data_IF_400715695006
#
_entry.id   IF_400715695006
#
_cell.length_a   1.000
_cell.length_b   1.000
_cell.length_c   1.000
_cell.angle_alpha   90.00
_cell.angle_beta   90.00
_cell.angle_gamma   90.00
#
_symmetry.space_group_name_H-M   'P 1'
#
loop_
_entity.id
_entity.type
_entity.pdbx_description
1 polymer ?
#
# COMPACT_ATOMS: atom_id res chain seq x y z
N UNK A 1 -32.39 -42.84 -12.67
CA UNK A 1 -32.46 -41.95 -11.63
C UNK A 1 -31.01 -41.50 -11.67
N UNK A 2 -30.65 -40.27 -11.98
CA UNK A 2 -29.86 -39.51 -11.71
C UNK A 2 -30.28 -38.06 -11.55
N UNK A 3 -30.43 -37.61 -10.46
CA UNK A 3 -30.66 -36.23 -10.19
C UNK A 3 -29.80 -35.18 -10.39
N UNK A 4 -29.39 -34.28 -11.26
CA UNK A 4 -28.51 -33.06 -11.14
C UNK A 4 -29.12 -32.01 -10.50
N UNK A 5 -28.65 -31.83 -9.27
CA UNK A 5 -28.95 -30.29 -8.84
C UNK A 5 -28.55 -29.06 -9.66
N UNK A 6 -29.39 -28.59 -10.71
CA UNK A 6 -29.21 -27.19 -10.83
C UNK A 6 -29.39 -26.31 -9.70
N UNK A 7 -28.40 -25.52 -9.47
CA UNK A 7 -28.64 -24.15 -8.05
C UNK A 7 -28.74 -23.09 -9.06
N UNK A 8 -30.07 -23.55 -9.43
CA UNK A 8 -30.37 -21.95 -10.18
C UNK A 8 -29.59 -20.31 -8.98
N UNK A 9 -28.49 -19.76 -9.82
CA UNK A 9 -28.35 -18.76 -8.92
C UNK A 9 -28.92 -17.62 -9.67
N UNK A 10 -29.95 -16.74 -9.18
CA UNK A 10 -30.56 -15.35 -10.27
C UNK A 10 -29.53 -14.56 -10.61
N UNK A 11 -29.99 -13.59 -11.76
CA UNK A 11 -28.86 -12.69 -12.34
C UNK A 11 -29.19 -11.45 -10.81
N UNK A 12 -27.93 -11.29 -11.03
CA UNK A 12 -27.49 -9.78 -10.53
C UNK A 12 -26.44 -9.23 -11.83
N UNK A 13 -26.63 -8.89 -12.73
CA UNK A 13 -25.40 -8.18 -13.44
C UNK A 13 -25.53 -6.49 -12.59
N UNK A 14 -24.10 -6.92 -11.65
CA UNK A 14 -23.22 -5.69 -11.86
C UNK A 14 -22.28 -5.97 -11.62
N UNK A 15 -21.10 -5.59 -12.85
CA UNK A 15 -19.86 -5.38 -13.60
C UNK A 15 -19.19 -4.92 -12.85
N UNK A 16 -18.85 -5.61 -11.44
CA UNK A 16 -17.60 -5.22 -10.36
C UNK A 16 -16.55 -5.44 -11.65
N UNK A 17 -15.48 -4.65 -11.42
CA UNK A 17 -14.60 -5.07 -12.09
C UNK A 17 -13.51 -5.29 -11.37
N UNK A 18 -13.87 -6.71 -11.10
CA UNK A 18 -12.82 -7.57 -9.96
C UNK A 18 -11.14 -7.04 -10.55
N UNK A 19 -10.33 -6.40 -9.73
CA UNK A 19 -9.17 -5.95 -9.96
C UNK A 19 -8.11 -7.53 -9.76
N UNK A 20 -7.42 -8.03 -10.15
CA UNK A 20 -6.10 -8.70 -8.87
C UNK A 20 -4.86 -7.82 -8.85
N UNK A 21 -4.22 -8.42 -8.00
CA UNK A 21 -3.01 -8.28 -7.39
C UNK A 21 -2.24 -8.45 -8.42
N UNK A 22 -2.36 -9.63 -9.37
CA UNK A 22 -1.50 -9.82 -10.25
C UNK A 22 -1.15 -9.06 -11.79
N UNK A 23 -2.53 -8.15 -11.45
CA UNK A 23 -2.94 -7.36 -12.82
C UNK A 23 -2.15 -6.03 -12.32
N UNK A 24 -1.50 -5.50 -11.00
CA UNK A 24 -1.10 -4.08 -10.62
C UNK A 24 0.45 -4.30 -11.57
N UNK A 25 0.56 -2.92 -12.04
CA UNK A 25 2.23 -2.91 -12.45
C UNK A 25 3.04 -1.84 -11.53
N UNK A 26 4.31 -2.32 -11.13
CA UNK A 26 4.57 -1.64 -9.64
C UNK A 26 6.03 -2.21 -10.13
N UNK A 27 6.73 -0.53 -10.10
CA UNK A 27 7.79 -0.10 -9.93
C UNK A 27 8.68 0.16 -8.97
N UNK A 28 9.84 -0.43 -8.61
CA UNK A 28 10.63 -0.70 -7.29
C UNK A 28 11.59 0.43 -7.87
N UNK A 29 11.67 1.45 -6.63
CA UNK A 29 12.86 2.62 -6.86
C UNK A 29 13.76 2.08 -5.99
N UNK A 30 13.56 1.78 -4.53
CA UNK A 30 14.04 1.40 -3.78
C UNK A 30 14.60 0.32 -3.37
N UNK A 31 15.03 -0.82 -3.55
CA UNK A 31 15.68 -2.24 -3.42
C UNK A 31 15.67 -2.15 -1.65
N UNK A 32 14.99 -3.30 -1.21
CA UNK A 32 15.35 -3.63 0.42
C UNK A 32 16.70 -3.55 0.65
N UNK A 33 16.93 -3.41 1.79
CA UNK A 33 18.57 -2.71 2.19
C UNK A 33 18.83 -1.37 1.95
N UNK A 34 18.29 -0.88 0.86
CA UNK A 34 18.83 0.28 0.29
C UNK A 34 18.58 1.50 1.29
N UNK A 35 19.15 2.93 1.47
CA UNK A 35 19.27 4.19 2.47
C UNK A 35 18.76 5.02 1.85
N UNK A 36 17.58 5.83 1.69
CA UNK A 36 17.23 6.64 1.62
C UNK A 36 17.38 8.01 2.75
N UNK A 37 18.07 9.15 2.05
CA UNK A 37 17.81 10.04 2.92
C UNK A 37 16.89 11.21 2.52
N UNK A 38 16.31 11.78 2.97
CA UNK A 38 15.00 12.74 3.21
C UNK A 38 15.21 14.19 3.48
N UNK A 39 15.82 14.15 4.75
CA UNK A 39 16.88 15.75 4.56
C UNK A 39 17.99 16.03 5.88
N UNK A 40 18.47 17.00 5.96
CA UNK A 40 19.91 17.34 6.70
C UNK A 40 19.76 17.22 8.17
N UNK A 41 18.17 17.97 8.82
CA UNK A 41 17.97 18.30 9.71
C UNK A 41 16.58 18.07 10.23
N UNK A 42 16.37 17.42 11.46
CA UNK A 42 14.89 17.20 11.86
C UNK A 42 14.37 18.69 11.94
N UNK A 43 14.97 19.47 12.49
CA UNK A 43 14.06 20.61 12.20
C UNK A 43 12.90 20.80 10.40
N UNK A 44 13.38 20.26 9.61
CA UNK A 44 12.98 20.41 8.05
C UNK A 44 11.86 19.12 8.05
N UNK A 45 12.12 17.72 8.55
CA UNK A 45 11.48 16.99 8.88
C UNK A 45 12.13 15.78 10.11
N UNK A 46 11.37 15.08 10.53
CA UNK A 46 11.21 14.53 11.85
C UNK A 46 12.02 12.84 11.23
N UNK A 47 11.90 12.40 10.41
CA UNK A 47 12.45 11.54 9.80
C UNK A 47 13.55 12.19 8.75
N UNK A 48 15.27 11.97 9.17
CA UNK A 48 16.25 12.26 8.44
C UNK A 48 16.27 11.37 7.45
N UNK A 49 16.18 9.74 7.18
CA UNK A 49 16.27 8.84 6.27
C UNK A 49 15.87 7.77 6.32
N UNK A 50 15.77 6.67 5.45
CA UNK A 50 15.28 5.41 6.45
C UNK A 50 16.14 4.55 5.48
N UNK A 51 16.47 3.22 5.86
CA UNK A 51 16.90 2.63 5.36
C UNK A 51 16.12 0.80 5.21
N UNK A 52 15.28 1.23 3.94
CA UNK A 52 14.15 0.14 3.37
C UNK A 52 14.14 -1.32 3.90
N UNK A 53 13.38 -1.93 4.87
CA UNK A 53 13.33 -3.38 5.13
C UNK A 53 12.68 -4.31 3.80
N UNK A 54 12.12 -3.80 2.96
CA UNK A 54 11.25 -4.47 1.63
C UNK A 54 11.63 -3.90 0.77
N UNK A 55 11.54 -3.83 -0.28
CA UNK A 55 11.71 -3.62 -1.92
C UNK A 55 10.36 -2.20 -1.41
N UNK A 56 10.58 -0.63 -1.88
CA UNK A 56 9.70 -0.11 -2.12
C UNK A 56 9.73 1.20 -3.45
N UNK A 57 8.48 1.24 -3.75
CA UNK A 57 8.47 1.79 -4.73
C UNK A 57 6.75 2.15 -4.96
N UNK A 58 6.10 2.32 -6.53
CA UNK A 58 4.95 2.61 -6.49
C UNK A 58 4.18 2.01 -7.55
N UNK A 59 2.76 2.38 -7.18
CA UNK A 59 2.06 1.58 -8.69
C UNK A 59 1.14 2.38 -9.74
N UNK A 60 1.71 1.85 -11.15
CA UNK A 60 1.33 2.98 -12.16
C UNK A 60 -0.35 2.89 -11.75
N UNK A 61 -0.97 3.98 -12.39
CA UNK A 61 -2.07 4.37 -12.69
C UNK A 61 -3.11 4.56 -11.21
N UNK A 62 -2.04 4.91 -10.14
CA UNK A 62 -2.44 5.13 -9.12
C UNK A 62 -1.62 6.45 -7.73
N UNK A 63 -2.43 7.33 -7.62
CA UNK A 63 -2.28 8.72 -7.42
C UNK A 63 -2.18 8.86 -5.60
N UNK A 64 -1.06 9.10 -5.21
CA UNK A 64 -1.52 9.68 -3.50
C UNK A 64 -1.86 11.40 -3.46
N UNK A 65 -2.49 10.73 -2.05
CA UNK A 65 -2.83 12.56 -1.45
C UNK A 65 -1.95 13.43 -2.29
N UNK A 66 -0.89 13.80 -2.22
CA UNK A 66 0.04 14.73 -2.88
C UNK A 66 0.08 14.66 -4.21
N UNK A 67 -0.51 13.91 -5.35
CA UNK A 67 -0.55 14.04 -6.34
C UNK A 67 0.47 13.09 -7.20
N UNK A 68 1.38 12.98 -6.26
CA UNK A 68 2.44 11.79 -6.90
C UNK A 68 1.92 10.51 -6.66
N UNK A 69 2.60 9.09 -7.66
CA UNK A 69 2.40 7.63 -7.57
C UNK A 69 2.03 7.80 -6.32
N UNK A 70 1.30 6.15 -6.37
CA UNK A 70 0.79 5.55 -5.48
C UNK A 70 1.56 4.97 -4.32
N UNK A 71 2.60 5.22 -3.23
CA UNK A 71 3.67 4.58 -2.73
C UNK A 71 3.37 2.98 -2.10
N UNK A 72 4.07 1.93 -2.33
CA UNK A 72 3.88 0.85 -2.16
C UNK A 72 5.34 0.02 -1.52
N UNK A 73 4.97 -0.88 -0.02
CA UNK A 73 6.21 -1.94 0.27
C UNK A 73 5.41 -2.64 -0.18
N UNK A 74 6.98 -4.08 -0.54
CA UNK A 74 6.58 -5.19 -1.13
C UNK A 74 7.59 -5.84 -0.51
N UNK A 75 6.85 -6.75 0.59
CA UNK A 75 7.62 -7.88 1.03
C UNK A 75 7.63 -9.46 0.74
N UNK A 76 8.01 -10.21 1.76
CA UNK A 76 7.84 -11.57 1.52
C UNK A 76 6.43 -12.51 2.39
N UNK A 77 6.00 -12.08 2.93
CA UNK A 77 4.53 -12.61 4.01
C UNK A 77 3.79 -12.23 3.15
N UNK A 78 2.42 -12.44 3.97
CA UNK A 78 1.10 -12.67 3.68
C UNK A 78 0.38 -11.13 3.76
N UNK A 79 0.68 -10.73 5.03
CA UNK A 79 -0.05 -9.13 5.27
C UNK A 79 -0.55 -8.03 3.68
N UNK A 80 -1.42 -7.76 3.70
CA UNK A 80 -1.65 -6.47 3.19
C UNK A 80 -2.12 -5.41 4.30
N UNK A 81 -2.21 -4.20 3.26
CA UNK A 81 -2.42 -3.10 4.71
C UNK A 81 -2.02 -1.32 4.16
N UNK A 82 -1.94 -0.36 5.00
CA UNK A 82 -1.86 0.46 4.65
C UNK A 82 -0.88 1.31 5.51
N UNK A 83 0.21 2.08 5.63
CA UNK A 83 0.60 3.31 6.75
C UNK A 83 0.23 4.46 6.12
N UNK A 84 -0.37 5.55 7.13
CA UNK A 84 -0.42 7.02 7.20
C UNK A 84 0.80 7.37 7.95
N UNK A 85 1.40 8.15 7.00
CA UNK A 85 2.31 9.63 7.72
C UNK A 85 1.96 10.75 7.59
N UNK A 86 2.01 11.81 8.75
CA UNK A 86 1.97 12.97 9.12
C UNK A 86 2.97 13.75 7.60
N UNK A 87 2.58 14.53 6.86
CA UNK A 87 3.09 15.04 6.20
C UNK A 87 2.51 17.02 5.74
N UNK A 88 3.62 18.15 5.74
CA UNK A 88 2.88 19.03 6.10
C UNK A 88 2.65 19.54 4.60
N UNK A 89 3.20 18.82 3.53
CA UNK A 89 2.77 19.16 2.43
C UNK A 89 1.75 18.57 1.47
N UNK A 90 0.82 17.93 2.04
CA UNK A 90 -0.28 16.99 1.70
C UNK A 90 -1.01 17.43 2.00
N UNK A 91 -2.79 17.70 1.03
CA UNK A 91 -3.41 18.60 1.36
C UNK A 91 -4.12 18.48 2.51
N UNK A 92 -4.20 17.06 3.05
CA UNK A 92 -4.97 16.35 4.34
C UNK A 92 -3.92 16.48 5.38
N UNK A 93 -2.40 16.72 5.76
CA UNK A 93 -1.20 16.57 6.03
C UNK A 93 -1.22 14.98 6.72
N UNK A 94 -1.71 14.17 5.74
CA UNK A 94 -1.42 12.47 5.08
C UNK A 94 -1.25 12.27 4.38
N UNK A 95 -0.24 11.07 4.46
CA UNK A 95 -0.05 10.39 3.10
C UNK A 95 0.02 9.08 3.07
N UNK A 96 -0.46 8.21 2.29
CA UNK A 96 -0.67 6.76 2.66
C UNK A 96 0.07 6.07 1.66
N UNK A 97 0.95 4.75 2.82
CA UNK A 97 1.71 3.85 1.30
C UNK A 97 0.92 2.64 2.14
N UNK A 98 1.00 1.62 0.86
CA UNK A 98 0.19 0.37 0.84
C UNK A 98 1.44 -0.64 1.06
N UNK A 99 0.79 -1.51 1.48
CA UNK A 99 1.89 -2.59 2.13
C UNK A 99 1.35 -3.68 1.14
N UNK A 100 2.10 -4.31 0.40
CA UNK A 100 1.96 -5.45 -0.21
C UNK A 100 2.58 -7.00 0.10
N UNK A 101 1.88 -7.80 0.64
CA UNK A 101 2.51 -9.21 0.87
C UNK A 101 3.65 -8.88 1.70
N UNK A 102 3.89 -8.59 2.95
CA UNK A 102 4.84 -8.07 3.99
C UNK A 102 4.51 -9.15 5.08
N UNK A 103 5.06 -9.29 6.29
CA UNK A 103 5.34 -10.33 7.32
C UNK A 103 5.11 -9.33 8.25
N UNK A 104 4.47 -9.51 9.54
CA UNK A 104 4.76 -8.62 10.36
C UNK A 104 5.92 -8.34 11.00
N UNK A 105 6.99 -8.73 10.84
CA UNK A 105 8.27 -8.19 11.03
C UNK A 105 8.94 -7.50 9.98
N UNK A 106 8.41 -7.53 8.69
CA UNK A 106 8.67 -6.68 8.05
C UNK A 106 7.87 -4.97 8.43
N UNK A 107 6.76 -5.09 8.49
CA UNK A 107 5.87 -3.76 9.19
C UNK A 107 6.52 -3.51 10.18
N UNK A 108 6.60 -4.41 11.25
CA UNK A 108 7.34 -3.69 12.86
C UNK A 108 9.00 -3.07 12.40
N UNK A 109 9.99 -3.51 11.27
CA UNK A 109 11.17 -2.61 10.83
C UNK A 109 10.71 -1.78 9.93
N UNK A 110 9.20 -1.74 9.08
CA UNK A 110 8.79 -0.37 8.55
C UNK A 110 8.58 0.60 9.67
N UNK A 111 7.85 -0.04 10.66
CA UNK A 111 7.73 1.07 11.78
C UNK A 111 8.43 1.43 12.12
N UNK A 112 9.73 0.96 12.86
CA UNK A 112 10.97 1.28 13.29
C UNK A 112 11.56 2.53 12.30
N UNK A 113 11.26 2.67 11.18
CA UNK A 113 12.10 3.28 10.63
C UNK A 113 11.17 5.25 10.16
N UNK A 114 9.67 4.90 10.12
CA UNK A 114 9.41 6.18 9.72
C UNK A 114 8.38 5.89 11.32
N UNK A 115 8.38 5.92 12.73
CA UNK A 115 8.07 5.86 13.57
C UNK A 115 7.84 7.25 14.25
N UNK A 116 8.83 8.46 13.90
CA UNK A 116 7.75 10.24 14.05
C UNK A 116 7.64 10.69 13.75
N UNK A 117 6.83 10.07 12.59
CA UNK A 117 5.52 10.48 11.69
C UNK A 117 4.21 9.42 10.88
N UNK A 118 4.12 8.41 12.31
CA UNK A 118 3.76 7.49 11.76
C UNK A 118 2.45 8.04 12.56
N UNK A 119 1.09 8.38 11.78
CA UNK A 119 -0.48 8.45 12.16
C UNK A 119 -1.05 6.92 12.73
N UNK A 120 -1.17 6.37 11.38
CA UNK A 120 -1.52 5.33 11.28
C UNK A 120 -0.98 4.02 10.68
N UNK A 121 -1.00 2.47 11.41
CA UNK A 121 -0.92 1.30 10.44
C UNK A 121 -2.25 0.58 10.75
N UNK A 122 -2.74 0.24 9.13
CA UNK A 122 -4.02 -0.84 9.40
C UNK A 122 -3.46 -1.96 8.48
N UNK A 123 -3.95 -3.41 9.23
CA UNK A 123 -3.64 -4.63 8.35
C UNK A 123 -5.08 -4.90 7.86
N UNK A 124 -5.15 -5.39 6.80
CA UNK A 124 -6.36 -6.02 6.32
C UNK A 124 -6.45 -6.99 4.81
N UNK A 125 -7.63 -7.97 5.03
CA UNK A 125 -7.56 -8.81 3.98
C UNK A 125 -6.99 -8.45 2.21
N UNK A 126 -6.86 -8.82 1.17
CA UNK A 126 -6.52 -8.86 -0.09
C UNK A 126 -7.98 -8.33 -0.48
N UNK A 127 -8.71 -8.37 -0.19
CA UNK A 127 -10.30 -7.58 -0.85
C UNK A 127 -10.30 -6.97 -0.42
N UNK A 128 -10.10 -6.38 0.91
CA UNK A 128 -10.64 -5.07 1.69
C UNK A 128 -9.41 -4.30 0.87
N UNK A 129 -7.90 -4.88 0.35
CA UNK A 129 -7.12 -4.07 0.20
C UNK A 129 -7.11 -3.39 -1.34
N UNK A 130 -7.57 -4.57 -2.24
CA UNK A 130 -8.16 -3.83 -3.61
C UNK A 130 -9.00 -2.97 -3.34
N UNK A 131 -10.09 -3.00 -2.55
CA UNK A 131 -10.88 -1.98 -2.46
C UNK A 131 -10.54 -0.53 -2.25
N UNK A 132 -9.92 -0.75 -1.32
CA UNK A 132 -8.83 0.61 -0.66
C UNK A 132 -8.09 1.19 -2.02
N UNK A 133 -7.27 0.14 -2.48
CA UNK A 133 -6.89 0.73 -3.66
C UNK A 133 -7.65 1.47 -4.59
N UNK A 134 -8.71 1.04 -4.73
CA UNK A 134 -9.51 1.52 -6.06
C UNK A 134 -9.91 2.88 -5.83
N UNK A 135 -9.97 3.08 -4.64
CA UNK A 135 -9.78 5.05 -4.20
C UNK A 135 -9.00 5.80 -4.53
N UNK A 136 -7.35 4.74 -5.04
CA UNK A 136 -6.57 6.28 -5.30
C UNK A 136 -6.45 6.17 -6.88
N UNK A 137 -6.98 5.05 -7.64
CA UNK A 137 -7.13 4.90 -8.91
C UNK A 137 -7.37 6.04 -9.96
N UNK A 138 -6.07 6.42 -10.87
CA UNK A 138 -6.08 7.53 -11.56
C UNK A 138 -7.59 7.43 -12.62
N UNK A 139 -7.87 8.74 -12.99
CA UNK A 139 -9.07 8.77 -13.92
C UNK A 139 -8.51 8.70 -15.51
#
# INVERSE_FOLDING_TARGET
ICKCYLLQQTRAKRRGCFMNISDLQIVIENPSGSYKKFVDSPEEYPVLGVTYPTHYGYIIGYKSEDGHDLDVFIGNGELYGLMQVERDDTPNGVETKFFLGVSQEEINKIKSQFDPVIAKIDTFDQTEFLKKLTEFKSV
#
